data_IF_607234828946
#
_entry.id   IF_607234828946
#
_cell.length_a   1.000
_cell.length_b   1.000
_cell.length_c   1.000
_cell.angle_alpha   90.00
_cell.angle_beta   90.00
_cell.angle_gamma   90.00
#
_symmetry.space_group_name_H-M   'P 1'
#
loop_
_entity.id
_entity.type
_entity.pdbx_description
1 polymer ?
#
# COMPACT_ATOMS: atom_id res chain seq x y z
N UNK A 1 -37.29 14.69 -14.62
CA UNK A 1 -35.75 15.22 -14.99
C UNK A 1 -34.80 14.76 -14.19
N UNK A 2 -34.27 13.71 -14.88
CA UNK A 2 -33.21 13.13 -13.35
C UNK A 2 -31.90 13.68 -14.02
N UNK A 3 -31.61 14.70 -12.88
CA UNK A 3 -30.13 15.48 -13.48
C UNK A 3 -29.25 14.13 -12.99
N UNK A 4 -28.52 13.26 -13.63
CA UNK A 4 -27.81 12.57 -13.08
C UNK A 4 -26.39 13.15 -13.75
N UNK A 5 -25.73 13.41 -12.51
CA UNK A 5 -24.64 14.28 -12.61
C UNK A 5 -23.22 13.58 -13.44
N UNK A 6 -22.87 13.10 -14.01
CA UNK A 6 -21.49 12.83 -14.93
C UNK A 6 -20.64 13.72 -13.79
N UNK A 7 -20.17 12.35 -12.85
CA UNK A 7 -18.73 13.15 -12.34
C UNK A 7 -17.61 13.24 -12.99
N UNK A 8 -17.04 13.68 -13.24
CA UNK A 8 -16.27 14.50 -14.02
C UNK A 8 -14.53 13.76 -14.00
N UNK A 9 -14.31 12.73 -14.58
CA UNK A 9 -12.81 12.44 -14.57
C UNK A 9 -11.95 13.55 -14.66
N UNK A 10 -11.28 13.51 -13.74
CA UNK A 10 -10.09 14.51 -13.46
C UNK A 10 -8.79 14.58 -14.48
N UNK A 11 -8.53 15.60 -14.88
CA UNK A 11 -7.21 15.29 -15.79
C UNK A 11 -5.89 14.80 -15.12
N UNK A 12 -5.21 14.22 -15.91
CA UNK A 12 -4.08 13.24 -15.24
C UNK A 12 -2.83 14.61 -14.23
N UNK A 13 -2.84 15.84 -14.89
CA UNK A 13 -1.94 17.03 -14.41
C UNK A 13 -2.57 16.94 -13.14
N UNK A 14 -3.65 17.59 -13.00
CA UNK A 14 -4.73 17.60 -11.71
C UNK A 14 -4.17 16.74 -10.36
N UNK A 15 -4.80 15.51 -10.57
CA UNK A 15 -4.43 14.42 -10.47
C UNK A 15 -3.16 14.65 -9.69
N UNK A 16 -2.20 14.48 -10.65
CA UNK A 16 -0.83 14.26 -10.18
C UNK A 16 -0.22 15.48 -9.43
N UNK A 17 -0.65 16.67 -9.24
CA UNK A 17 -0.69 17.52 -8.78
C UNK A 17 -1.39 17.38 -6.92
N UNK A 18 -2.43 16.82 -7.04
CA UNK A 18 -3.02 16.65 -5.57
C UNK A 18 -2.40 15.69 -5.03
N UNK A 19 -1.48 14.50 -5.36
CA UNK A 19 -0.68 13.86 -5.12
C UNK A 19 0.48 14.49 -4.43
N UNK A 20 1.18 14.80 -5.44
CA UNK A 20 2.68 15.63 -4.94
C UNK A 20 2.07 16.61 -3.68
N UNK A 21 0.87 17.48 -3.67
CA UNK A 21 0.66 18.25 -2.60
C UNK A 21 0.46 17.58 -1.81
N UNK A 22 0.01 16.35 -1.49
CA UNK A 22 -0.31 15.64 0.07
C UNK A 22 0.91 15.38 0.47
N UNK A 23 2.32 15.22 -0.01
CA UNK A 23 3.46 14.82 -0.09
C UNK A 23 4.26 16.02 0.49
N UNK A 24 3.95 16.87 0.24
CA UNK A 24 4.31 18.50 0.67
C UNK A 24 4.05 19.01 2.19
N UNK A 25 3.37 17.87 2.43
CA UNK A 25 3.27 18.15 4.45
C UNK A 25 3.75 17.50 5.29
N UNK A 26 4.35 17.98 6.03
CA UNK A 26 5.33 17.31 7.65
C UNK A 26 4.76 15.63 7.96
N UNK A 27 3.31 15.97 8.07
CA UNK A 27 2.60 14.58 8.67
C UNK A 27 2.57 13.54 7.86
N UNK A 28 3.13 13.66 6.75
CA UNK A 28 3.02 12.12 6.20
C UNK A 28 4.52 11.91 6.34
N UNK A 29 5.45 12.80 6.03
CA UNK A 29 6.55 12.16 6.34
C UNK A 29 7.22 11.68 7.88
N UNK A 30 6.45 12.40 8.42
CA UNK A 30 6.61 12.05 10.17
C UNK A 30 5.85 10.82 10.23
N UNK A 31 4.98 10.10 10.03
CA UNK A 31 4.16 8.84 9.50
C UNK A 31 5.07 7.53 9.41
N UNK A 32 5.29 8.17 8.14
CA UNK A 32 6.52 7.52 7.23
C UNK A 32 8.00 7.12 8.21
N UNK A 33 8.36 8.07 8.55
CA UNK A 33 10.08 7.97 9.34
C UNK A 33 9.27 7.40 10.76
N UNK A 34 8.58 7.73 11.61
CA UNK A 34 8.16 7.34 12.87
C UNK A 34 7.54 5.95 12.75
N UNK A 35 7.43 5.27 11.73
CA UNK A 35 6.92 3.58 11.16
C UNK A 35 8.54 3.17 10.91
N UNK A 36 8.85 2.63 12.25
CA UNK A 36 10.43 1.82 12.36
C UNK A 36 10.33 0.64 11.89
N UNK A 37 9.37 -0.20 11.66
CA UNK A 37 9.35 -1.28 10.80
C UNK A 37 9.96 -0.81 9.40
N UNK A 38 8.85 0.00 8.57
CA UNK A 38 9.54 0.45 7.38
C UNK A 38 11.10 0.44 7.23
N UNK A 39 11.04 1.92 8.00
CA UNK A 39 12.24 2.19 8.28
C UNK A 39 13.64 1.99 8.04
N UNK A 40 13.35 0.72 9.33
CA UNK A 40 14.58 0.15 9.29
C UNK A 40 14.64 -1.27 8.96
N UNK A 41 13.55 -1.44 8.01
CA UNK A 41 13.69 -2.78 7.16
C UNK A 41 14.38 -2.39 6.00
N UNK A 42 14.13 -0.77 5.34
CA UNK A 42 14.97 -0.59 4.46
C UNK A 42 16.62 -0.43 4.52
N UNK A 43 16.40 0.52 6.09
CA UNK A 43 17.88 0.81 6.77
C UNK A 43 18.77 -0.90 6.63
N UNK A 44 18.03 -1.57 7.01
CA UNK A 44 18.67 -3.03 7.07
C UNK A 44 18.55 -3.91 5.76
N UNK A 45 18.15 -3.67 5.09
CA UNK A 45 18.42 -3.40 3.51
C UNK A 45 19.76 -3.17 2.82
N UNK A 46 19.67 -2.03 2.90
CA UNK A 46 20.74 -1.17 2.28
C UNK A 46 21.99 -1.76 2.68
N UNK A 47 21.96 -1.65 4.26
CA UNK A 47 23.54 -2.18 4.76
C UNK A 47 23.65 -3.45 4.40
N UNK A 48 22.69 -4.61 4.52
CA UNK A 48 23.22 -6.02 4.05
C UNK A 48 23.35 -5.66 2.91
N UNK A 49 23.58 -5.15 1.75
CA UNK A 49 23.78 -4.93 0.54
C UNK A 49 25.14 -4.09 0.26
N UNK A 50 25.45 -3.81 1.44
CA UNK A 50 26.75 -2.77 1.50
C UNK A 50 27.64 -3.46 0.13
N UNK A 51 27.72 -4.47 0.01
CA UNK A 51 29.08 -5.01 -0.77
C UNK A 51 28.30 -4.72 -2.28
N UNK A 52 27.08 -4.55 -2.53
CA UNK A 52 26.86 -4.23 -3.78
C UNK A 52 26.57 -2.69 -3.95
N UNK A 53 26.34 -2.06 -3.01
CA UNK A 53 26.55 -0.43 -2.91
C UNK A 53 27.56 0.31 -3.33
N UNK A 54 28.62 0.05 -2.39
CA UNK A 54 29.88 0.49 -1.97
C UNK A 54 30.85 0.76 -3.99
N UNK A 55 30.65 1.64 -3.80
CA UNK A 55 31.64 2.30 -5.00
C UNK A 55 30.70 2.54 -6.09
N UNK A 56 29.25 1.95 -6.26
CA UNK A 56 28.25 2.34 -7.12
C UNK A 56 27.60 3.86 -7.31
N UNK A 57 26.93 4.27 -8.53
CA UNK A 57 25.73 5.12 -8.40
C UNK A 57 24.55 4.44 -8.33
N UNK A 58 23.66 4.68 -7.11
CA UNK A 58 22.16 4.73 -6.61
C UNK A 58 21.20 5.76 -7.36
N UNK A 59 20.03 5.15 -7.52
CA UNK A 59 18.84 6.17 -7.70
C UNK A 59 18.08 5.94 -6.86
N UNK A 60 17.43 6.88 -6.02
CA UNK A 60 16.41 6.94 -5.21
C UNK A 60 15.03 7.92 -5.49
N UNK A 61 14.01 6.46 -6.01
CA UNK A 61 13.65 6.92 -6.85
C UNK A 61 11.51 8.11 -5.84
N UNK A 62 11.65 9.01 -5.36
CA UNK A 62 10.32 9.47 -4.96
C UNK A 62 11.10 9.49 -3.78
N UNK A 63 12.67 10.35 -3.37
CA UNK A 63 12.84 9.78 -1.91
C UNK A 63 12.91 10.78 -1.07
N UNK A 64 11.85 11.67 -1.13
CA UNK A 64 10.84 12.48 0.16
C UNK A 64 12.12 13.32 0.99
N UNK A 65 12.16 13.16 2.14
CA UNK A 65 12.95 13.92 2.92
C UNK A 65 14.51 13.41 2.55
N UNK A 66 14.87 12.59 1.93
CA UNK A 66 16.15 11.85 1.45
C UNK A 66 16.62 10.75 2.17
N UNK A 67 16.24 9.89 3.21
CA UNK A 67 16.37 9.36 4.48
C UNK A 67 17.00 8.31 3.85
N UNK A 68 16.29 7.58 2.77
CA UNK A 68 17.04 6.50 2.11
C UNK A 68 18.21 6.51 1.10
N UNK A 69 18.42 7.82 0.01
CA UNK A 69 19.47 8.34 -0.24
C UNK A 69 20.48 8.31 0.68
N UNK A 70 20.48 8.81 1.77
CA UNK A 70 21.42 9.25 3.07
C UNK A 70 21.67 7.63 3.71
N UNK A 71 21.19 6.59 3.90
CA UNK A 71 21.53 5.19 4.11
C UNK A 71 22.36 4.66 2.98
N UNK A 72 21.91 4.74 1.81
CA UNK A 72 23.05 4.19 0.43
C UNK A 72 24.56 5.38 0.86
N UNK A 73 24.18 6.49 1.09
CA UNK A 73 25.77 7.05 1.29
C UNK A 73 26.64 6.48 2.19
N UNK A 74 25.70 6.14 3.60
CA UNK A 74 26.41 5.60 4.68
C UNK A 74 27.09 4.01 4.11
N UNK A 75 26.42 3.32 2.99
CA UNK A 75 26.47 2.34 2.75
C UNK A 75 27.94 2.43 1.88
N UNK A 76 28.00 3.32 1.25
CA UNK A 76 29.31 3.47 1.27
C UNK A 76 28.72 3.75 -1.00
N UNK A 77 28.22 4.11 -1.05
CA UNK A 77 27.43 4.81 -2.21
C UNK A 77 28.33 5.68 -3.13
N UNK A 78 29.17 5.52 -4.26
CA UNK A 78 29.71 6.72 -5.18
C UNK A 78 29.21 7.69 -5.30
N UNK A 79 27.57 7.58 -5.85
CA UNK A 79 27.31 9.18 -6.14
C UNK A 79 25.30 8.66 -5.22
N UNK A 80 24.27 9.18 -5.30
CA UNK A 80 22.96 8.69 -4.71
C UNK A 80 22.06 10.30 -5.96
N UNK A 81 21.39 9.57 -6.65
CA UNK A 81 20.15 10.53 -7.61
C UNK A 81 18.75 10.75 -6.99
N UNK A 82 18.78 11.96 -6.23
CA UNK A 82 17.83 11.46 -5.13
C UNK A 82 16.81 12.42 -5.41
N UNK A 83 15.69 11.74 -6.32
CA UNK A 83 14.74 12.47 -7.33
C UNK A 83 13.52 12.38 -6.44
N UNK A 84 13.39 13.84 -6.39
CA UNK A 84 11.50 14.15 -5.80
C UNK A 84 11.33 15.21 -6.59
N UNK A 85 9.56 14.88 -6.87
CA UNK A 85 8.58 16.17 -7.73
C UNK A 85 8.34 17.21 -6.47
N UNK A 86 7.83 16.44 -5.36
CA UNK A 86 7.19 17.23 -4.56
C UNK A 86 8.06 18.65 -3.61
N UNK A 87 7.39 19.54 -2.70
CA UNK A 87 8.23 20.55 -2.39
C UNK A 87 9.36 20.61 -1.19
N UNK A 88 8.76 19.01 -0.94
CA UNK A 88 9.88 18.38 0.56
C UNK A 88 11.67 18.09 -0.30
N UNK A 89 11.58 17.83 -1.55
CA UNK A 89 13.07 17.98 -2.25
C UNK A 89 13.22 18.98 -1.30
N UNK A 90 13.27 20.87 -0.95
CA UNK A 90 13.60 21.71 -0.89
C UNK A 90 14.32 21.13 0.79
N UNK A 91 13.50 20.16 1.41
CA UNK A 91 14.05 19.85 2.72
C UNK A 91 15.61 18.49 3.47
N UNK A 92 15.10 17.80 1.73
CA UNK A 92 15.91 16.63 1.20
C UNK A 92 17.28 17.20 1.16
N UNK A 93 17.13 18.26 0.43
CA UNK A 93 18.86 18.91 0.52
C UNK A 93 19.37 20.04 1.56
N UNK A 94 18.16 20.32 2.52
CA UNK A 94 19.34 20.90 3.86
C UNK A 94 19.60 19.23 5.03
N UNK A 95 18.55 18.48 4.63
CA UNK A 95 18.54 17.13 5.56
C UNK A 95 20.49 16.87 5.28
N UNK A 96 20.60 16.48 3.83
CA UNK A 96 21.98 16.10 2.62
C UNK A 96 22.68 16.94 3.55
N UNK A 97 22.96 18.07 3.35
CA UNK A 97 23.38 18.79 3.75
C UNK A 97 24.28 18.94 5.54
N UNK A 98 23.34 18.75 6.43
CA UNK A 98 23.40 18.91 7.46
C UNK A 98 23.97 17.69 7.88
N UNK A 99 23.49 16.39 7.59
CA UNK A 99 24.73 15.12 7.72
C UNK A 99 25.93 15.07 6.86
N UNK A 100 26.17 15.88 6.25
CA UNK A 100 27.58 16.27 5.26
C UNK A 100 27.80 15.08 4.37
N UNK A 101 26.98 15.03 3.86
CA UNK A 101 26.93 13.81 2.23
C UNK A 101 26.19 14.58 0.99
N UNK A 102 26.34 16.18 0.74
CA UNK A 102 26.05 16.99 -0.27
C UNK A 102 26.77 16.60 -1.41
N UNK A 103 28.47 16.00 -1.50
CA UNK A 103 29.29 15.50 -2.19
C UNK A 103 28.99 14.25 -3.00
N UNK A 104 28.41 13.23 -2.57
CA UNK A 104 27.35 12.50 -2.53
C UNK A 104 26.39 11.98 -3.53
N UNK A 105 25.61 12.57 -2.06
CA UNK A 105 23.79 12.58 -2.70
C UNK A 105 23.76 14.16 -3.40
N UNK A 106 22.88 13.91 -4.91
CA UNK A 106 22.11 15.34 -5.41
C UNK A 106 21.08 14.75 -5.04
N UNK A 107 19.82 15.71 -4.47
CA UNK A 107 19.03 15.87 -4.90
C UNK A 107 18.40 16.57 -6.19
N UNK A 108 17.33 15.88 -6.97
CA UNK A 108 17.11 16.35 -8.39
C UNK A 108 15.52 16.70 -8.27
N UNK A 109 15.02 18.15 -7.87
CA UNK A 109 13.62 18.30 -8.10
C UNK A 109 12.85 17.89 -9.66
N UNK A 110 12.01 16.63 -9.88
CA UNK A 110 11.55 16.46 -10.72
C UNK A 110 10.77 14.96 -11.13
N UNK A 111 9.97 14.72 -11.26
CA UNK A 111 9.68 13.55 -11.41
C UNK A 111 10.69 12.28 -12.57
N UNK A 112 10.79 11.32 -12.01
CA UNK A 112 11.68 10.08 -12.60
C UNK A 112 11.60 10.42 -14.05
N UNK A 113 10.41 10.57 -14.64
CA UNK A 113 10.04 9.98 -15.98
C UNK A 113 10.49 11.50 -17.08
N UNK A 114 10.59 12.48 -16.37
CA UNK A 114 11.10 14.02 -16.75
C UNK A 114 12.36 14.27 -16.67
N UNK A 115 13.18 14.03 -15.58
CA UNK A 115 14.78 14.24 -15.24
C UNK A 115 15.53 13.57 -16.06
N UNK A 116 16.42 13.65 -16.33
CA UNK A 116 17.99 13.42 -16.91
C UNK A 116 19.46 12.62 -16.07
N UNK A 117 19.02 11.64 -15.81
CA UNK A 117 20.65 11.58 -15.22
C UNK A 117 21.97 11.35 -15.89
N UNK A 118 22.69 12.09 -15.50
CA UNK A 118 24.30 11.90 -15.99
C UNK A 118 24.94 10.75 -16.34
N UNK A 119 24.27 9.55 -15.65
CA UNK A 119 24.45 8.15 -15.90
C UNK A 119 23.39 7.46 -15.55
N UNK A 120 23.82 6.05 -16.13
CA UNK A 120 22.93 4.59 -15.63
C UNK A 120 23.70 4.44 -14.23
N UNK A 121 22.66 3.92 -13.54
CA UNK A 121 22.92 3.38 -12.19
C UNK A 121 22.80 1.96 -11.65
N UNK A 122 23.66 1.87 -11.05
CA UNK A 122 24.07 -0.18 -11.00
C UNK A 122 22.60 -0.50 -9.61
N UNK A 123 22.02 0.24 -8.71
CA UNK A 123 20.64 0.44 -7.96
C UNK A 123 19.57 1.50 -7.91
N UNK A 124 18.88 1.31 -7.61
CA UNK A 124 17.59 1.54 -7.63
C UNK A 124 17.29 1.07 -6.01
N UNK A 125 16.45 2.45 -5.78
CA UNK A 125 15.86 1.91 -4.07
C UNK A 125 14.68 3.24 -3.91
N UNK A 126 13.62 2.66 -3.81
CA UNK A 126 12.51 3.46 -3.38
C UNK A 126 11.84 2.66 -2.77
N UNK A 127 10.82 3.41 -1.68
CA UNK A 127 10.18 3.17 -0.95
C UNK A 127 8.46 4.07 -1.86
N UNK A 128 7.75 2.85 -2.72
CA UNK A 128 6.72 3.30 -3.93
C UNK A 128 4.95 2.49 -3.50
N UNK A 129 4.94 1.50 -2.13
CA UNK A 129 3.74 1.00 -1.58
C UNK A 129 2.95 1.72 -0.74
N UNK A 130 1.89 1.73 -1.92
CA UNK A 130 0.48 2.60 -1.55
C UNK A 130 -0.04 1.77 -0.58
N UNK A 131 -1.45 2.06 0.10
CA UNK A 131 -1.94 1.24 0.72
C UNK A 131 -2.72 0.01 -0.12
N UNK A 132 -2.88 -1.09 0.77
CA UNK A 132 -3.14 -2.76 -0.07
C UNK A 132 -1.96 -2.68 -1.63
N UNK A 133 -0.76 -2.01 -1.58
CA UNK A 133 0.31 -2.11 -2.40
C UNK A 133 0.18 -1.18 -3.38
N UNK A 134 -0.71 -1.27 -4.24
CA UNK A 134 -0.97 -0.60 -5.56
C UNK A 134 -1.64 0.67 -5.79
N UNK A 135 -2.06 1.71 -3.94
CA UNK A 135 -3.02 2.89 -4.60
C UNK A 135 -1.64 3.57 -4.52
N UNK A 136 -1.85 5.20 -5.05
CA UNK A 136 -0.78 5.71 -5.59
C UNK A 136 -0.45 5.53 -6.70
N UNK A 137 -0.14 4.29 -7.36
CA UNK A 137 0.26 3.92 -8.38
C UNK A 137 1.61 4.28 -8.94
N UNK A 138 2.29 4.31 -8.00
CA UNK A 138 4.06 5.11 -7.69
C UNK A 138 4.87 3.62 -8.74
N UNK A 139 4.78 2.07 -8.17
CA UNK A 139 5.37 1.40 -8.54
C UNK A 139 5.35 1.52 -10.32
N UNK A 140 4.36 2.23 -11.14
CA UNK A 140 4.80 2.60 -12.19
C UNK A 140 6.27 3.85 -12.93
N UNK A 141 6.57 4.36 -11.75
CA UNK A 141 7.55 5.43 -11.70
C UNK A 141 8.89 4.23 -11.72
N UNK A 142 8.54 3.47 -10.66
CA UNK A 142 9.72 3.02 -10.39
C UNK A 142 10.60 2.21 -11.51
N UNK A 143 8.99 1.40 -12.18
CA UNK A 143 9.40 0.57 -13.68
C UNK A 143 9.99 1.49 -14.93
N UNK A 144 9.69 2.43 -14.82
CA UNK A 144 10.64 3.41 -15.81
C UNK A 144 11.92 3.80 -15.53
N UNK A 145 11.93 3.96 -14.14
CA UNK A 145 13.43 4.52 -13.78
C UNK A 145 14.15 2.67 -14.14
N UNK A 146 13.56 1.85 -13.97
CA UNK A 146 14.52 0.62 -14.11
C UNK A 146 14.78 0.62 -15.61
N UNK A 147 13.75 0.48 -16.36
CA UNK A 147 13.76 0.37 -18.13
C UNK A 147 14.80 1.29 -18.48
N UNK A 148 14.80 2.84 -18.12
CA UNK A 148 15.31 3.63 -18.45
C UNK A 148 17.23 3.60 -17.70
N UNK A 149 17.04 3.85 -16.86
CA UNK A 149 18.23 3.80 -15.93
C UNK A 149 19.15 3.33 -15.29
N UNK A 150 18.44 2.33 -14.92
CA UNK A 150 19.48 0.50 -14.40
C UNK A 150 20.25 0.24 -15.44
N UNK A 151 21.31 -0.24 -15.03
CA UNK A 151 22.10 -1.24 -16.07
C UNK A 151 21.92 -2.54 -15.92
N UNK A 152 22.00 -3.32 -17.25
CA UNK A 152 21.63 -4.70 -16.85
C UNK A 152 22.63 -5.61 -15.81
N UNK A 153 21.54 -5.94 -14.55
CA UNK A 153 22.35 -7.10 -13.70
C UNK A 153 21.96 -5.88 -12.56
N UNK A 154 21.52 -4.59 -12.72
CA UNK A 154 21.47 -3.70 -11.22
C UNK A 154 20.76 -4.31 -10.44
N UNK A 155 20.36 -3.45 -9.05
CA UNK A 155 19.56 -4.41 -7.67
C UNK A 155 18.11 -3.74 -8.14
N UNK A 156 17.99 -3.56 -7.22
CA UNK A 156 16.72 -3.01 -6.94
C UNK A 156 16.22 -3.49 -5.71
N UNK A 157 15.99 -2.41 -4.84
CA UNK A 157 15.29 -2.48 -3.29
C UNK A 157 14.03 -1.97 -3.40
N UNK A 158 12.89 -2.72 -2.83
CA UNK A 158 12.80 -4.19 -2.79
C UNK A 158 13.05 -4.68 -4.34
N UNK A 159 12.99 -6.05 -4.21
CA UNK A 159 12.92 -6.68 -5.64
C UNK A 159 11.79 -7.16 -6.19
N UNK A 160 11.07 -7.32 -5.35
CA UNK A 160 9.83 -8.65 -5.14
C UNK A 160 8.40 -8.25 -4.13
N UNK A 161 7.31 -8.32 -4.65
CA UNK A 161 5.83 -7.81 -3.95
C UNK A 161 5.50 -9.07 -3.77
N UNK A 162 4.59 -9.44 -2.80
CA UNK A 162 3.63 -10.63 -2.90
C UNK A 162 2.09 -9.82 -2.07
N UNK A 163 1.19 -9.93 -2.71
CA UNK A 163 -0.01 -9.44 -2.18
C UNK A 163 -0.73 -11.03 -1.72
N UNK A 164 -1.55 -11.09 -0.09
CA UNK A 164 -2.09 -11.71 0.73
C UNK A 164 -3.57 -11.42 0.81
N UNK A 165 -4.56 -12.36 0.86
CA UNK A 165 -5.70 -12.20 1.21
C UNK A 165 -6.37 -13.31 2.36
N UNK A 166 -7.46 -13.06 3.59
CA UNK A 166 -7.76 -13.82 4.32
C UNK A 166 -9.67 -13.75 4.77
N UNK A 167 -10.20 -14.64 4.83
CA UNK A 167 -10.79 -14.06 5.55
C UNK A 167 -10.97 -13.29 7.24
N UNK A 168 -11.42 -12.70 7.79
CA UNK A 168 -11.61 -11.81 8.73
C UNK A 168 -12.70 -11.68 9.69
N UNK A 169 -12.98 -11.98 10.94
CA UNK A 169 -14.05 -11.22 11.92
C UNK A 169 -14.03 -10.25 12.87
N UNK A 170 -13.94 -9.47 11.71
CA UNK A 170 -14.06 -7.44 12.28
C UNK A 170 -15.39 -7.42 13.53
N UNK A 171 -15.23 -7.27 14.95
CA UNK A 171 -15.74 -7.31 16.02
C UNK A 171 -16.25 -5.89 16.09
N UNK A 172 -14.92 -4.92 15.59
CA UNK A 172 -15.60 -3.36 15.79
C UNK A 172 -16.59 -2.98 15.07
N UNK A 173 -17.40 -3.90 13.62
CA UNK A 173 -18.35 -3.10 12.92
C UNK A 173 -19.80 -4.46 13.72
N UNK A 174 -19.75 -5.17 14.75
CA UNK A 174 -20.50 -5.18 15.84
C UNK A 174 -20.93 -4.52 16.64
N UNK A 175 -19.83 -4.00 17.11
CA UNK A 175 -19.77 -2.77 18.35
C UNK A 175 -20.43 -1.61 17.96
N UNK A 176 -19.80 -1.28 16.97
CA UNK A 176 -20.53 -0.07 16.35
C UNK A 176 -22.12 0.06 16.14
N UNK A 177 -22.58 -1.34 15.41
CA UNK A 177 -24.05 -1.47 15.33
C UNK A 177 -24.69 -1.33 16.50
N UNK A 178 -24.41 -2.64 17.74
CA UNK A 178 -24.89 -2.69 18.58
C UNK A 178 -24.76 -1.57 19.68
N UNK A 179 -24.07 -0.60 19.36
CA UNK A 179 -24.08 1.10 20.05
C UNK A 179 -25.26 1.71 20.02
N UNK A 180 -26.26 1.72 18.98
CA UNK A 180 -27.66 2.04 18.92
C UNK A 180 -28.41 1.57 19.88
N UNK A 181 -28.27 0.13 20.07
CA UNK A 181 -29.48 -0.59 20.80
C UNK A 181 -29.12 0.54 22.47
N UNK A 182 -27.51 0.21 22.75
CA UNK A 182 -27.39 0.54 24.22
C UNK A 182 -27.73 2.17 24.52
N UNK A 183 -28.25 3.39 23.78
CA UNK A 183 -28.35 4.41 24.05
C UNK A 183 -29.77 4.81 24.39
N UNK A 184 -30.93 3.77 24.89
CA UNK A 184 -31.61 3.81 25.70
C UNK A 184 -31.97 3.89 26.82
N UNK A 185 -30.80 2.28 27.10
CA UNK A 185 -30.43 2.12 28.33
C UNK A 185 -29.80 3.33 29.17
N UNK A 186 -29.08 4.41 28.49
CA UNK A 186 -27.92 5.57 28.99
C UNK A 186 -28.86 6.66 29.33
N UNK A 187 -29.37 6.96 27.58
CA UNK A 187 -30.09 8.25 27.82
C UNK A 187 -31.70 8.01 27.65
N UNK A 188 -32.00 7.28 27.79
CA UNK A 188 -33.81 7.13 27.67
C UNK A 188 -34.21 7.26 26.33
N UNK A 189 -33.62 6.77 25.21
CA UNK A 189 -34.00 7.75 23.87
C UNK A 189 -33.68 6.33 22.78
N UNK A 190 -34.54 5.75 22.25
CA UNK A 190 -34.93 4.71 21.92
C UNK A 190 -34.50 5.41 20.00
N UNK A 191 -32.72 4.98 19.84
CA UNK A 191 -32.27 4.90 18.80
C UNK A 191 -31.40 3.67 17.89
N UNK A 192 -32.45 2.59 17.96
CA UNK A 192 -31.87 1.21 17.41
C UNK A 192 -32.26 1.39 15.87
N UNK A 193 -33.31 2.04 15.68
CA UNK A 193 -33.63 2.18 14.49
C UNK A 193 -31.88 2.94 13.73
N UNK A 194 -31.31 3.60 14.31
CA UNK A 194 -29.84 3.86 13.69
C UNK A 194 -28.90 2.65 12.58
N UNK A 195 -29.72 1.55 13.80
CA UNK A 195 -28.40 0.56 13.33
C UNK A 195 -28.67 -0.05 11.68
N UNK A 196 -29.63 -0.02 10.84
CA UNK A 196 -29.49 0.19 9.59
C UNK A 196 -29.35 1.05 8.62
N UNK A 197 -29.29 2.40 9.11
CA UNK A 197 -28.47 3.31 8.71
C UNK A 197 -26.69 2.86 9.03
N UNK A 198 -26.37 2.71 10.19
CA UNK A 198 -24.57 2.65 10.01
C UNK A 198 -24.66 1.27 9.80
N UNK A 199 -25.42 0.12 9.42
CA UNK A 199 -24.85 -0.65 8.57
C UNK A 199 -24.57 -0.40 7.32
N UNK A 200 -25.36 0.51 6.90
CA UNK A 200 -25.21 0.59 5.28
C UNK A 200 -23.94 2.12 4.79
N UNK A 201 -23.83 2.59 5.82
CA UNK A 201 -22.67 3.19 6.32
C UNK A 201 -21.08 2.81 6.26
N UNK A 202 -21.00 1.57 6.97
CA UNK A 202 -20.23 0.83 7.29
C UNK A 202 -19.75 -0.25 6.24
N UNK A 203 -21.08 -0.70 5.83
CA UNK A 203 -21.10 -1.70 4.71
C UNK A 203 -20.84 -1.37 3.31
N UNK A 204 -20.42 0.19 3.22
CA UNK A 204 -19.91 0.37 1.42
C UNK A 204 -19.18 -0.39 0.81
N UNK A 205 -19.11 0.01 -0.28
CA UNK A 205 -18.01 0.27 -1.43
C UNK A 205 -16.65 -0.06 -0.87
N UNK A 206 -16.17 0.51 0.27
CA UNK A 206 -15.02 1.48 0.54
C UNK A 206 -13.89 0.22 0.66
N UNK A 207 -12.69 1.07 0.56
CA UNK A 207 -11.60 -0.13 0.79
C UNK A 207 -11.48 0.89 2.70
N UNK A 208 -11.61 0.17 3.16
CA UNK A 208 -11.34 0.76 4.63
C UNK A 208 -9.52 0.22 5.04
N UNK A 209 -9.03 1.45 5.50
CA UNK A 209 -7.39 1.27 5.90
C UNK A 209 -7.18 0.86 7.53
N UNK A 210 -7.13 -0.31 8.03
CA UNK A 210 -7.54 -0.40 9.78
C UNK A 210 -6.38 -1.45 9.83
N UNK A 211 -6.25 -0.97 11.19
CA UNK A 211 -5.49 -2.56 11.61
C UNK A 211 -6.16 -3.62 12.03
N UNK A 212 -5.86 -4.86 11.87
CA UNK A 212 -6.92 -6.22 11.84
C UNK A 212 -6.05 -6.57 12.87
N UNK A 213 -6.54 -6.98 14.11
CA UNK A 213 -5.37 -7.63 14.73
C UNK A 213 -5.54 -9.33 14.81
N UNK A 214 -4.47 -10.28 15.22
CA UNK A 214 -4.16 -11.36 15.09
C UNK A 214 -5.19 -12.72 15.27
N UNK A 215 -6.06 -12.45 16.35
CA UNK A 215 -7.26 -13.07 16.82
C UNK A 215 -8.56 -13.40 16.00
N UNK A 216 -8.61 -11.94 15.04
CA UNK A 216 -9.65 -11.41 14.05
C UNK A 216 -9.31 -12.57 12.77
N UNK A 217 -8.01 -12.89 12.48
CA UNK A 217 -7.80 -14.00 11.08
C UNK A 217 -8.75 -15.22 11.36
N UNK A 218 -9.46 -15.22 10.36
CA UNK A 218 -9.71 -16.61 10.58
C UNK A 218 -9.84 -17.78 10.03
N UNK A 219 -8.33 -17.61 8.96
CA UNK A 219 -7.22 -18.47 8.36
C UNK A 219 -6.28 -18.41 8.02
N UNK A 220 -5.25 -19.47 7.50
CA UNK A 220 -4.18 -19.20 7.00
C UNK A 220 -3.91 -18.36 6.12
N UNK A 221 -2.95 -17.25 5.49
CA UNK A 221 -3.28 -16.07 4.46
C UNK A 221 -3.18 -16.94 3.04
N UNK A 222 -3.90 -16.69 1.94
CA UNK A 222 -3.51 -17.02 1.04
C UNK A 222 -2.67 -16.02 -0.14
N UNK A 223 -1.93 -16.53 -0.93
CA UNK A 223 -1.15 -15.55 -1.39
C UNK A 223 -1.67 -15.46 -3.02
N UNK A 224 -2.29 -14.05 -3.73
CA UNK A 224 -2.92 -14.52 -4.93
C UNK A 224 -2.00 -13.76 -5.69
N UNK A 225 -1.24 -12.59 -5.41
CA UNK A 225 -0.74 -12.55 -6.03
C UNK A 225 1.09 -12.34 -6.12
N UNK A 226 2.02 -12.27 -7.06
CA UNK A 226 3.15 -11.87 -7.01
C UNK A 226 4.42 -10.97 -8.10
N UNK A 227 4.60 -9.92 -7.89
CA UNK A 227 5.43 -9.25 -8.68
C UNK A 227 7.06 -9.07 -8.55
N UNK A 228 7.70 -9.44 -9.65
CA UNK A 228 9.46 -9.64 -9.73
C UNK A 228 9.60 -8.17 -10.13
N UNK A 229 9.62 -7.22 -9.60
CA UNK A 229 10.61 -5.88 -9.91
C UNK A 229 11.49 -5.75 -11.05
N UNK A 230 11.94 -7.22 -11.17
CA UNK A 230 13.09 -7.05 -12.13
C UNK A 230 12.23 -7.47 -14.05
N UNK A 231 11.05 -7.85 -13.88
CA UNK A 231 10.82 -8.40 -15.16
C UNK A 231 9.24 -7.82 -15.02
N UNK A 232 8.12 -7.59 -13.79
CA UNK A 232 6.83 -7.19 -14.26
C UNK A 232 7.02 -5.78 -15.15
N UNK A 233 5.94 -6.04 -16.18
CA UNK A 233 5.68 -4.66 -16.29
C UNK A 233 4.06 -3.79 -16.44
N UNK A 234 4.25 -2.60 -17.24
CA UNK A 234 2.99 -1.80 -16.63
C UNK A 234 1.92 -2.40 -16.76
N UNK A 235 1.64 -2.83 -18.19
CA UNK A 235 0.47 -3.96 -18.84
C UNK A 235 0.13 -4.44 -17.66
N UNK A 236 1.02 -5.36 -17.09
CA UNK A 236 0.81 -6.73 -16.11
C UNK A 236 0.19 -5.60 -14.67
N UNK A 237 0.31 -4.48 -14.44
CA UNK A 237 -0.12 -3.73 -13.09
C UNK A 237 -1.17 -3.73 -13.45
N UNK A 238 -1.60 -3.30 -14.89
CA UNK A 238 -3.02 -2.80 -15.13
C UNK A 238 -4.50 -3.77 -14.73
N UNK A 239 -3.92 -5.03 -14.50
CA UNK A 239 -4.95 -6.20 -13.99
C UNK A 239 -3.49 -7.01 -13.29
N UNK A 240 -3.77 -6.41 -11.38
CA UNK A 240 -2.92 -7.92 -11.33
C UNK A 240 -3.92 -8.16 -10.42
N UNK A 241 -4.07 -10.12 -10.79
CA UNK A 241 -5.02 -11.21 -10.70
C UNK A 241 -4.73 -12.44 -9.82
N UNK A 242 -5.34 -12.99 -9.28
CA UNK A 242 -4.85 -14.31 -9.22
C UNK A 242 -6.01 -15.23 -8.33
N UNK A 243 -6.41 -16.59 -7.81
CA UNK A 243 -6.90 -16.79 -7.33
C UNK A 243 -6.48 -17.76 -5.98
N UNK A 244 -7.67 -17.42 -4.59
CA UNK A 244 -6.79 -17.91 -3.05
C UNK A 244 -7.97 -19.04 -3.09
N UNK A 245 -7.38 -20.32 -2.27
CA UNK A 245 -7.80 -20.63 -1.25
C UNK A 245 -7.85 -21.15 0.11
N UNK A 246 -8.35 -21.20 1.21
CA UNK A 246 -8.18 -21.32 2.28
C UNK A 246 -8.73 -21.56 3.54
N UNK A 247 -8.89 -22.13 4.44
CA UNK A 247 -10.02 -23.25 4.93
C UNK A 247 -9.87 -22.04 6.36
N UNK A 248 -11.27 -22.13 6.98
CA UNK A 248 -11.40 -21.52 8.75
C UNK A 248 -10.86 -22.28 9.43
N UNK A 249 -9.91 -21.55 10.41
CA UNK A 249 -9.41 -22.28 11.77
C UNK A 249 -10.66 -22.90 12.57
N UNK A 250 -12.25 -22.20 12.83
CA UNK A 250 -12.92 -22.85 13.53
C UNK A 250 -14.09 -22.03 13.33
N UNK A 251 -15.06 -21.67 14.41
CA UNK A 251 -16.93 -21.30 14.54
C UNK A 251 -16.40 -19.51 14.66
N UNK A 252 -17.17 -19.05 13.45
CA UNK A 252 -16.89 -17.63 13.34
C UNK A 252 -17.47 -17.06 12.27
N UNK A 253 -18.23 -15.69 12.56
CA UNK A 253 -18.74 -14.74 11.25
C UNK A 253 -17.39 -14.20 10.78
N UNK A 254 -17.37 -14.64 9.27
CA UNK A 254 -16.95 -14.01 8.13
C UNK A 254 -17.63 -12.87 7.78
N UNK A 255 -16.95 -11.26 8.60
CA UNK A 255 -17.88 -10.29 7.84
C UNK A 255 -17.24 -9.28 6.79
N UNK A 256 -15.66 -9.57 6.77
CA UNK A 256 -14.94 -8.55 5.61
C UNK A 256 -13.36 -9.94 5.17
N UNK A 257 -12.50 -9.44 4.24
CA UNK A 257 -11.62 -9.78 3.74
C UNK A 257 -10.55 -8.94 4.34
N UNK A 258 -9.33 -9.27 4.64
CA UNK A 258 -8.27 -8.38 5.11
C UNK A 258 -7.16 -8.87 3.51
N UNK A 259 -6.45 -7.65 3.33
CA UNK A 259 -5.58 -7.84 2.15
C UNK A 259 -4.68 -6.78 2.81
N UNK A 260 -2.93 -7.55 2.42
CA UNK A 260 -1.98 -7.12 2.92
C UNK A 260 -0.84 -7.62 1.63
N UNK A 261 0.09 -7.09 2.12
CA UNK A 261 1.24 -7.30 1.43
C UNK A 261 2.99 -7.66 2.08
N UNK A 262 3.75 -8.11 1.43
CA UNK A 262 5.07 -7.93 1.81
C UNK A 262 6.14 -7.62 0.91
N UNK A 263 7.43 -7.32 0.91
CA UNK A 263 8.04 -6.71 -0.15
C UNK A 263 9.83 -7.42 0.32
N UNK A 264 10.30 -7.80 -0.46
CA UNK A 264 11.40 -8.86 -0.01
C UNK A 264 12.38 -8.20 -0.87
N UNK A 265 13.55 -7.90 -0.01
CA UNK A 265 14.72 -7.05 -0.42
C UNK A 265 15.94 -8.42 -0.94
N UNK A 266 16.46 -8.27 -1.50
CA UNK A 266 17.43 -9.24 -2.04
C UNK A 266 18.74 -9.45 -0.93
N UNK A 267 19.40 -10.23 -0.44
CA UNK A 267 20.30 -10.60 0.27
C UNK A 267 21.19 -11.45 0.04
N UNK A 268 22.35 -11.20 -1.18
CA UNK A 268 23.10 -12.60 -1.49
C UNK A 268 23.92 -12.68 -0.43
N UNK A 269 24.32 -14.41 -0.50
CA UNK A 269 24.75 -15.06 0.57
C UNK A 269 24.48 -15.28 1.94
N UNK A 270 23.53 -14.05 2.17
CA UNK A 270 22.66 -14.60 3.29
C UNK A 270 21.53 -15.74 3.13
N UNK A 271 21.15 -16.71 4.68
CA UNK A 271 20.45 -17.76 4.84
C UNK A 271 19.19 -17.41 4.77
N UNK A 272 18.97 -15.62 5.15
CA UNK A 272 17.61 -15.17 5.50
C UNK A 272 17.61 -14.05 4.84
N UNK A 273 16.52 -13.93 3.58
CA UNK A 273 15.96 -12.82 2.98
C UNK A 273 15.47 -12.04 4.09
N UNK A 274 15.56 -10.30 3.79
CA UNK A 274 14.84 -9.43 4.57
C UNK A 274 13.23 -9.18 3.56
N UNK A 275 12.47 -9.33 4.44
CA UNK A 275 10.94 -9.41 4.02
C UNK A 275 10.35 -7.98 5.48
N UNK A 276 9.89 -7.10 4.53
CA UNK A 276 8.65 -6.49 4.91
C UNK A 276 7.33 -6.48 5.47
N UNK A 277 6.79 -6.93 6.08
CA UNK A 277 5.56 -7.53 5.99
C UNK A 277 4.70 -6.28 6.69
N UNK A 278 3.26 -6.10 6.03
CA UNK A 278 2.17 -5.31 6.84
C UNK A 278 1.11 -6.37 7.44
N UNK A 279 1.40 -7.73 7.39
CA UNK A 279 0.53 -8.57 7.69
C UNK A 279 0.06 -8.31 9.31
N UNK A 280 -1.42 -8.72 9.51
CA UNK A 280 -1.51 -8.68 10.88
C UNK A 280 -0.83 -9.49 12.16
N UNK A 281 -0.52 -10.40 11.64
CA UNK A 281 0.22 -11.07 12.29
C UNK A 281 2.31 -10.53 12.80
N UNK A 282 2.36 -9.26 12.22
CA UNK A 282 3.74 -8.85 11.85
C UNK A 282 3.19 -7.18 13.17
N UNK A 283 4.68 -6.90 13.60
CA UNK A 283 4.13 -5.76 13.89
C UNK A 283 3.76 -5.29 13.27
N UNK A 284 3.03 -3.87 13.90
CA UNK A 284 2.10 -2.73 12.95
C UNK A 284 3.33 -1.68 12.22
N UNK A 285 2.29 -1.40 10.69
CA UNK A 285 3.52 -0.51 9.79
C UNK A 285 2.20 0.44 10.20
N UNK A 286 2.14 1.73 9.05
CA UNK A 286 1.58 2.72 8.65
C UNK A 286 0.53 2.33 7.58
N UNK A 287 0.85 1.40 7.19
CA UNK A 287 0.14 0.94 6.00
C UNK A 287 -1.12 0.10 6.42
N UNK A 288 -1.01 -0.41 7.74
CA UNK A 288 -2.27 -1.13 8.51
C UNK A 288 -2.69 -1.82 7.29
N UNK A 289 -3.94 -2.65 7.12
CA UNK A 289 -4.46 -3.02 6.11
C UNK A 289 -5.74 -2.94 5.57
N UNK A 290 -5.64 -3.40 4.16
CA UNK A 290 -7.05 -2.86 3.63
C UNK A 290 -8.22 -3.90 3.63
N UNK A 291 -9.34 -3.47 4.59
CA UNK A 291 -10.09 -4.45 4.84
C UNK A 291 -11.25 -4.16 3.88
N UNK A 292 -12.51 -5.22 3.61
CA UNK A 292 -13.54 -5.51 2.46
C UNK A 292 -14.45 -5.99 3.08
N UNK A 293 -15.01 -5.15 3.60
CA UNK A 293 -16.57 -5.77 3.89
C UNK A 293 -17.66 -6.83 3.88
N UNK A 294 -18.41 -7.61 3.66
CA UNK A 294 -19.12 -8.46 2.97
C UNK A 294 -20.26 -7.54 3.21
N UNK A 295 -21.57 -7.19 2.45
CA UNK A 295 -22.86 -7.18 2.32
C UNK A 295 -23.54 -7.94 3.98
N UNK A 296 -23.13 -9.31 3.87
CA UNK A 296 -23.79 -10.14 4.95
C UNK A 296 -22.51 -11.19 5.59
N UNK A 297 -22.34 -10.73 6.76
CA UNK A 297 -21.62 -12.10 7.42
C UNK A 297 -21.83 -13.14 7.22
N UNK A 298 -21.12 -14.29 6.75
CA UNK A 298 -21.20 -15.60 6.67
C UNK A 298 -20.59 -16.28 7.59
N UNK A 299 -21.52 -17.40 8.57
CA UNK A 299 -21.16 -18.01 9.34
C UNK A 299 -20.13 -19.25 8.84
N UNK A 300 -19.05 -19.45 9.56
CA UNK A 300 -18.30 -20.78 9.44
C UNK A 300 -17.96 -21.89 10.39
N UNK A 301 -17.43 -22.49 10.07
CA UNK A 301 -16.81 -23.45 10.76
C UNK A 301 -15.47 -24.19 10.14
N UNK A 302 -14.88 -24.57 11.43
CA UNK A 302 -13.98 -25.46 11.14
C UNK A 302 -13.81 -26.12 9.85
N UNK A 303 -12.30 -26.21 8.89
CA UNK A 303 -12.42 -26.31 7.31
C UNK A 303 -13.43 -25.99 6.51
N UNK A 304 -14.02 -25.15 6.74
CA UNK A 304 -15.19 -24.46 5.86
C UNK A 304 -14.53 -23.65 5.22
N UNK A 305 -14.41 -24.29 3.86
CA UNK A 305 -13.40 -23.70 2.84
C UNK A 305 -14.04 -22.17 2.09
N UNK A 306 -13.02 -21.06 2.07
CA UNK A 306 -13.04 -20.36 1.45
C UNK A 306 -12.29 -19.44 0.21
N UNK A 307 -13.08 -19.73 -0.80
CA UNK A 307 -12.40 -19.77 -2.32
C UNK A 307 -12.70 -18.75 -3.32
N UNK A 308 -12.02 -18.15 -3.75
CA UNK A 308 -12.16 -16.99 -4.99
C UNK A 308 -11.20 -16.85 -5.86
N UNK A 309 -11.33 -15.59 -6.37
CA UNK A 309 -10.10 -14.61 -7.54
C UNK A 309 -10.19 -13.62 -7.01
N UNK A 310 -8.89 -12.61 -6.70
CA UNK A 310 -9.12 -11.66 -6.40
C UNK A 310 -8.69 -10.54 -7.79
N UNK A 311 -9.02 -9.54 -8.22
CA UNK A 311 -8.02 -8.54 -9.13
C UNK A 311 -8.46 -7.30 -8.79
N UNK A 312 -6.94 -6.58 -8.92
CA UNK A 312 -6.85 -5.26 -8.57
C UNK A 312 -6.52 -4.48 -9.51
N UNK A 313 -6.76 -3.55 -10.08
CA UNK A 313 -7.00 -2.52 -11.29
C UNK A 313 -6.96 -1.30 -10.42
N UNK A 314 -6.48 -0.15 -11.43
CA UNK A 314 -6.76 1.38 -11.54
C UNK A 314 -8.45 1.82 -11.73
N UNK A 315 -8.92 2.57 -10.98
CA UNK A 315 -10.58 3.20 -11.05
C UNK A 315 -10.69 3.74 -12.53
N UNK A 316 -11.59 4.03 -12.97
CA UNK A 316 -12.03 4.64 -14.19
C UNK A 316 -11.49 6.22 -14.03
N UNK A 317 -11.79 6.34 -12.56
CA UNK A 317 -11.85 8.04 -12.32
C UNK A 317 -10.32 8.42 -11.94
N UNK A 318 -9.63 7.52 -11.63
CA UNK A 318 -8.45 7.79 -11.00
C UNK A 318 -7.21 6.65 -11.35
N UNK A 319 -5.77 6.73 -12.12
CA UNK A 319 -4.79 5.72 -12.31
C UNK A 319 -4.45 5.99 -11.18
N UNK A 320 -4.44 6.57 -9.86
CA UNK A 320 -3.42 6.59 -8.86
C UNK A 320 -4.77 5.72 -7.73
N UNK A 321 -5.92 5.63 -8.13
CA UNK A 321 -7.15 4.84 -7.09
C UNK A 321 -7.33 3.72 -7.52
N UNK A 322 -7.00 2.28 -6.64
CA UNK A 322 -6.52 1.09 -6.57
C UNK A 322 -8.53 0.59 -6.65
N UNK A 323 -8.90 -0.11 -7.27
CA UNK A 323 -10.07 -1.14 -7.26
C UNK A 323 -10.12 -2.48 -6.70
N UNK A 324 -10.30 -2.65 -5.86
CA UNK A 324 -10.24 -4.49 -5.48
C UNK A 324 -11.21 -5.28 -6.01
N UNK A 325 -11.54 -6.06 -6.89
CA UNK A 325 -12.94 -6.62 -7.10
C UNK A 325 -12.27 -8.21 -6.33
N UNK A 326 -13.47 -9.11 -5.53
CA UNK A 326 -13.88 -10.02 -5.12
C UNK A 326 -14.56 -10.65 -5.82
N UNK A 327 -14.25 -12.17 -6.19
CA UNK A 327 -15.36 -13.25 -6.55
C UNK A 327 -15.11 -14.21 -5.29
N UNK A 328 -15.93 -14.37 -4.77
CA UNK A 328 -15.73 -15.23 -3.32
C UNK A 328 -16.57 -16.18 -3.44
N UNK A 329 -16.54 -17.46 -2.67
CA UNK A 329 -17.79 -18.54 -2.06
C UNK A 329 -17.27 -18.84 -1.04
N UNK A 330 -17.85 -18.98 0.01
CA UNK A 330 -17.70 -19.35 1.31
C UNK A 330 -18.62 -21.03 1.71
N UNK A 331 -17.70 -21.92 1.81
CA UNK A 331 -18.53 -22.92 2.38
C UNK A 331 -19.31 -23.36 1.09
N UNK A 332 -21.03 -23.83 1.33
CA UNK A 332 -21.48 -24.62 0.29
C UNK A 332 -22.75 -23.11 -0.48
N UNK A 333 -22.19 -21.76 0.33
CA UNK A 333 -23.24 -20.60 -0.47
C UNK A 333 -22.72 -20.35 -1.83
N UNK A 334 -24.06 -19.98 -2.52
CA UNK A 334 -23.11 -19.45 -3.89
C UNK A 334 -22.07 -18.42 -4.27
N UNK A 335 -21.58 -18.42 -5.38
CA UNK A 335 -20.69 -17.83 -5.65
C UNK A 335 -20.84 -16.29 -5.49
N UNK A 336 -20.38 -15.32 -4.77
CA UNK A 336 -20.53 -13.76 -4.67
C UNK A 336 -19.60 -12.50 -5.43
N UNK A 337 -19.70 -11.70 -5.78
CA UNK A 337 -18.74 -10.84 -6.05
C UNK A 337 -19.35 -9.42 -5.83
N UNK A 338 -17.80 -8.67 -5.54
CA UNK A 338 -18.53 -7.51 -4.66
C UNK A 338 -16.87 -6.57 -5.17
N UNK A 339 -17.10 -5.31 -5.50
CA UNK A 339 -15.82 -4.40 -5.85
C UNK A 339 -16.02 -3.43 -4.91
N UNK A 340 -14.58 -3.06 -4.50
CA UNK A 340 -14.64 -2.01 -3.82
C UNK A 340 -13.24 -1.31 -4.08
N UNK A 341 -13.34 0.21 -3.37
CA UNK A 341 -12.07 1.16 -4.00
C UNK A 341 -12.09 2.10 -2.85
N UNK A 342 -10.82 2.84 -2.59
CA UNK A 342 -10.71 3.60 -1.77
C UNK A 342 -11.46 4.79 -1.89
N UNK A 343 -12.05 5.55 -0.65
CA UNK A 343 -13.28 6.92 -1.43
C UNK A 343 -12.02 7.79 -1.65
N UNK A 344 -12.87 8.75 -2.52
CA UNK A 344 -12.27 9.62 -2.43
C UNK A 344 -12.14 10.93 -1.70
N UNK A 345 -11.30 11.05 -0.99
CA UNK A 345 -11.05 12.28 0.19
C UNK A 345 -11.21 13.16 -1.14
N UNK A 346 -11.99 13.74 -1.51
CA UNK A 346 -11.99 15.60 -2.06
C UNK A 346 -12.02 16.16 -0.94
N UNK A 347 -11.20 17.29 -1.07
CA UNK A 347 -11.63 18.36 0.14
C UNK A 347 -13.33 18.73 0.02
N UNK A 348 -13.49 18.89 -1.20
CA UNK A 348 -14.98 19.44 -1.42
C UNK A 348 -15.84 19.36 -1.20
N UNK A 349 -16.12 17.95 -0.08
CA UNK A 349 -16.89 17.13 0.76
C UNK A 349 -17.44 17.73 2.51
N UNK A 350 -16.35 18.75 2.25
CA UNK A 350 -16.48 19.18 3.71
C UNK A 350 -17.24 20.30 4.05
N UNK A 351 -17.77 20.89 2.99
CA UNK A 351 -18.88 21.74 2.88
C UNK A 351 -20.60 21.32 2.72
N UNK A 352 -20.78 21.04 4.16
CA UNK A 352 -22.37 20.74 4.42
C UNK A 352 -22.66 20.79 5.71
#
# INVERSE_FOLDING_TARGET
MSHAGKKRKLDKSRQDRLYFDSYSDVTIHEEMIADHVRTNAYRTAIFRNTELIRGRAVLDVGAGTGVLSIFCAQAGARRVFAVEACSIAEQAEEIVKHNKVEDIVQVIRGTVETVDLPEKVEVIVSEWMGYALLHESMLNSVLYARDKWLKPGGLILPSRAELYITPISDPVVEDRLFFWYTVKDQYGVDMSCMSDFARKCIKNTDITVSSVAVEDVLSHPARFAELDLNSVTVEELRSVKGPFRCESFGSAAVNAFCVYFTVTFPCPGLPQTLVLSTSPSKPETHWKQAVLYLDSPVEVVQDTPVTGEVRMYPSEDSARHICIHVDYTIGQQKTQSKTFSIPDWTPDTQSL
#
